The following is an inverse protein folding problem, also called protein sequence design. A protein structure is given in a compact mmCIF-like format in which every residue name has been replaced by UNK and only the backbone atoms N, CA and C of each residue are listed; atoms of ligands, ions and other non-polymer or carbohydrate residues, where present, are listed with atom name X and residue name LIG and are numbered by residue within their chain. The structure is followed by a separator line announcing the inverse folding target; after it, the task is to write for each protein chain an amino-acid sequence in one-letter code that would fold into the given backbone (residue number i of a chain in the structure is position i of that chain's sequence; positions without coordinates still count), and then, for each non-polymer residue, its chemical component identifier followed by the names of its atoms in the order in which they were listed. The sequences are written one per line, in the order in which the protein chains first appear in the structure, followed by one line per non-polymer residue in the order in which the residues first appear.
data_IF_376453819712
#
_entry.id   IF_376453819712
#
_cell.length_a   1.000
_cell.length_b   1.000
_cell.length_c   1.000
_cell.angle_alpha   90.00
_cell.angle_beta   90.00
_cell.angle_gamma   90.00
#
_symmetry.space_group_name_H-M   'P 1'
#
loop_
_entity.id
_entity.type
_entity.pdbx_description
1 polymer ?
#
# COMPACT_ATOMS: atom_id res chain seq x y z
N UNK A 1 -1.94 23.97 -6.67
CA UNK A 1 -1.07 25.29 -6.96
C UNK A 1 -1.59 26.16 -7.87
N UNK A 2 -1.34 26.71 -8.04
CA UNK A 2 -1.11 28.45 -8.93
C UNK A 2 0.13 27.77 -10.09
N UNK A 3 -0.81 28.49 -11.75
CA UNK A 3 0.81 28.01 -12.29
C UNK A 3 1.09 28.75 -12.32
N UNK A 4 2.46 28.48 -12.91
CA UNK A 4 3.65 29.41 -13.10
C UNK A 4 4.33 28.83 -11.27
N UNK A 5 3.97 28.47 -10.47
CA UNK A 5 4.37 28.39 -9.35
C UNK A 5 5.74 27.36 -9.13
N UNK A 6 6.27 26.91 -7.58
CA UNK A 6 7.44 25.85 -7.84
C UNK A 6 7.29 25.00 -8.02
N UNK A 7 7.10 23.87 -8.51
CA UNK A 7 7.18 22.63 -9.07
C UNK A 7 6.43 21.40 -7.36
N UNK A 8 5.27 21.20 -7.30
CA UNK A 8 4.09 20.53 -6.99
C UNK A 8 4.99 19.01 -6.76
N UNK A 9 5.09 18.77 -5.29
CA UNK A 9 5.82 17.07 -5.08
C UNK A 9 4.21 16.26 -4.92
N UNK A 10 4.62 15.48 -6.18
CA UNK A 10 3.00 14.73 -6.14
C UNK A 10 4.11 12.93 -5.55
N UNK A 11 2.57 11.99 -5.70
CA UNK A 11 3.01 10.77 -5.66
C UNK A 11 3.12 10.30 -6.65
N UNK A 12 3.83 9.35 -7.37
CA UNK A 12 4.10 8.50 -8.50
C UNK A 12 2.57 7.34 -8.16
N UNK A 13 1.84 7.49 -9.50
CA UNK A 13 0.93 7.08 -9.80
C UNK A 13 -0.43 8.10 -9.67
N UNK A 14 -0.27 9.35 -8.76
CA UNK A 14 -1.04 10.04 -8.82
C UNK A 14 -1.90 10.62 -9.87
N UNK A 15 -3.28 10.94 -9.69
CA UNK A 15 -3.95 11.24 -10.89
C UNK A 15 -4.21 13.00 -10.78
N UNK A 16 -3.94 13.63 -12.33
CA UNK A 16 -4.68 14.95 -12.31
C UNK A 16 -5.72 14.61 -13.29
N UNK A 17 -6.34 15.90 -12.70
CA UNK A 17 -8.02 15.63 -13.01
C UNK A 17 -8.00 17.54 -13.63
N UNK A 18 -8.35 17.75 -14.75
CA UNK A 18 -8.62 19.00 -15.43
C UNK A 18 -9.86 18.98 -15.51
N UNK A 19 -10.81 20.10 -15.61
CA UNK A 19 -12.33 20.35 -15.77
C UNK A 19 -12.07 21.78 -16.52
N UNK A 20 -13.08 21.76 -16.94
CA UNK A 20 -13.73 23.22 -17.68
C UNK A 20 -15.27 23.41 -18.09
N UNK A 21 -15.64 24.11 -17.64
CA UNK A 21 -17.41 24.04 -17.75
C UNK A 21 -17.81 25.29 -19.09
N UNK A 22 -16.54 25.34 -19.73
CA UNK A 22 -16.77 26.11 -21.18
C UNK A 22 -15.84 25.81 -22.36
N UNK A 23 -16.44 25.26 -23.25
CA UNK A 23 -15.76 25.04 -24.52
C UNK A 23 -14.59 23.90 -24.65
N UNK A 24 -14.33 23.39 -25.33
CA UNK A 24 -13.03 22.20 -25.70
C UNK A 24 -11.69 22.29 -24.74
N UNK A 25 -11.92 21.24 -24.11
CA UNK A 25 -10.11 21.54 -23.16
C UNK A 25 -9.02 20.99 -23.97
N UNK A 26 -7.76 21.88 -23.76
CA UNK A 26 -6.89 21.05 -25.04
C UNK A 26 -5.77 21.40 -23.80
N UNK A 27 -5.43 20.51 -23.62
CA UNK A 27 -3.33 20.10 -22.76
C UNK A 27 -2.86 19.82 -23.33
N UNK A 28 -1.54 20.31 -23.01
CA UNK A 28 -0.50 20.10 -23.42
C UNK A 28 0.30 19.28 -21.85
N UNK A 29 1.33 18.20 -22.06
CA UNK A 29 1.59 17.79 -21.03
C UNK A 29 3.04 17.31 -21.74
N UNK A 30 4.05 17.26 -20.92
CA UNK A 30 5.32 16.88 -20.92
C UNK A 30 5.76 15.73 -19.41
N UNK A 31 7.07 15.13 -20.01
CA UNK A 31 7.79 14.48 -18.85
C UNK A 31 6.90 13.37 -18.58
N UNK A 32 6.67 12.62 -17.09
CA UNK A 32 5.93 11.62 -16.43
C UNK A 32 4.36 12.15 -16.74
N UNK A 33 4.00 12.69 -17.19
CA UNK A 33 2.53 12.87 -17.08
C UNK A 33 1.93 12.14 -18.51
N UNK A 34 0.81 11.28 -18.29
CA UNK A 34 0.30 10.97 -19.54
C UNK A 34 -0.98 10.54 -19.59
N UNK A 35 -1.62 10.89 -20.59
CA UNK A 35 -3.19 11.14 -20.40
C UNK A 35 -3.89 9.50 -20.33
N UNK A 36 -4.85 9.50 -19.56
CA UNK A 36 -5.57 8.28 -19.41
C UNK A 36 -6.99 8.14 -19.63
N UNK A 37 -7.99 7.63 -20.04
CA UNK A 37 -9.10 7.18 -20.24
C UNK A 37 -9.68 7.78 -18.88
N UNK A 38 -10.66 8.33 -18.55
CA UNK A 38 -11.69 9.01 -17.80
C UNK A 38 -12.72 7.31 -16.89
N UNK A 39 -12.75 7.26 -16.16
CA UNK A 39 -13.52 6.00 -14.93
C UNK A 39 -14.61 6.50 -15.20
N UNK A 40 -15.35 7.56 -15.69
CA UNK A 40 -16.81 7.78 -15.46
C UNK A 40 -16.76 9.16 -16.68
N UNK A 41 -18.28 9.20 -17.19
CA UNK A 41 -18.40 10.05 -18.25
C UNK A 41 -18.46 11.55 -17.32
N UNK A 42 -17.98 12.61 -17.86
CA UNK A 42 -17.94 14.05 -17.43
C UNK A 42 -19.35 14.42 -17.37
N UNK A 43 -19.63 14.94 -16.09
CA UNK A 43 -20.85 15.69 -16.81
C UNK A 43 -21.35 16.72 -17.69
N UNK A 44 -22.80 16.68 -18.25
CA UNK A 44 -23.09 17.28 -19.26
C UNK A 44 -23.05 18.34 -19.21
N UNK A 45 -21.90 18.91 -19.99
CA UNK A 45 -21.76 20.39 -20.37
C UNK A 45 -20.38 20.73 -20.26
N UNK A 46 -19.65 19.73 -19.37
CA UNK A 46 -18.56 19.85 -18.82
C UNK A 46 -17.68 18.88 -19.67
N UNK A 47 -16.17 19.61 -19.84
CA UNK A 47 -15.16 18.80 -20.27
C UNK A 47 -14.28 18.25 -19.21
N UNK A 48 -13.76 17.59 -19.60
CA UNK A 48 -12.90 16.72 -18.49
C UNK A 48 -11.65 15.80 -18.59
N UNK A 49 -9.80 16.24 -18.79
CA UNK A 49 -9.22 15.41 -19.09
C UNK A 49 -8.67 14.60 -17.91
N UNK A 50 -8.30 13.56 -17.65
CA UNK A 50 -7.58 12.81 -16.69
C UNK A 50 -5.82 12.36 -17.16
N UNK A 51 -4.86 12.78 -16.30
CA UNK A 51 -3.82 12.57 -16.53
C UNK A 51 -2.83 11.66 -15.71
N UNK A 52 -2.23 10.52 -15.44
CA UNK A 52 -1.44 9.96 -14.45
C UNK A 52 0.20 10.28 -14.26
N UNK A 53 0.41 10.77 -13.30
CA UNK A 53 1.66 11.34 -13.10
C UNK A 53 2.74 10.12 -12.75
N UNK A 54 3.27 9.97 -13.93
CA UNK A 54 4.36 8.86 -13.60
C UNK A 54 6.11 9.35 -13.31
N UNK A 55 5.99 9.98 -13.30
CA UNK A 55 7.40 10.53 -13.48
C UNK A 55 7.16 11.94 -13.07
N UNK A 56 8.17 12.55 -13.15
CA UNK A 56 8.70 14.24 -12.75
C UNK A 56 8.07 15.06 -14.48
N UNK A 57 7.08 16.19 -14.43
CA UNK A 57 6.48 16.45 -15.35
C UNK A 57 5.75 18.16 -15.95
N UNK A 58 5.42 18.42 -16.70
CA UNK A 58 4.34 19.65 -16.92
C UNK A 58 2.96 19.09 -17.35
N UNK A 59 2.30 20.41 -16.99
CA UNK A 59 1.19 20.12 -17.48
C UNK A 59 0.41 21.56 -17.84
N UNK A 60 0.21 21.92 -19.24
CA UNK A 60 -0.38 23.30 -19.88
C UNK A 60 -1.66 23.19 -20.43
N UNK A 61 -2.59 24.00 -19.96
CA UNK A 61 -4.02 24.33 -20.36
C UNK A 61 -3.70 25.78 -21.58
N UNK A 62 -3.95 25.29 -22.80
CA UNK A 62 -3.97 25.66 -24.12
C UNK A 62 -5.32 26.42 -24.43
N UNK A 63 -6.77 25.93 -24.25
CA UNK A 63 -7.74 26.37 -24.25
C UNK A 63 -8.19 25.82 -23.17
N UNK A 64 -9.64 26.37 -23.13
CA UNK A 64 -10.21 27.68 -23.64
C UNK A 64 -9.48 28.64 -23.16
N UNK A 65 -8.66 28.82 -22.65
CA UNK A 65 -7.37 30.13 -22.04
C UNK A 65 -6.14 29.48 -21.78
N UNK A 66 -5.19 29.74 -22.29
CA UNK A 66 -3.78 29.54 -21.94
C UNK A 66 -3.45 30.11 -20.93
N UNK A 67 -2.87 28.92 -20.02
CA UNK A 67 -2.15 29.34 -18.62
C UNK A 67 -0.67 28.91 -18.45
N UNK A 68 -0.08 29.64 -17.60
CA UNK A 68 1.13 29.28 -17.14
C UNK A 68 1.38 27.71 -16.80
N UNK A 69 2.20 26.86 -17.24
CA UNK A 69 2.38 25.24 -16.70
C UNK A 69 2.51 25.07 -15.53
N UNK A 70 1.92 23.95 -15.01
CA UNK A 70 1.86 23.74 -13.70
C UNK A 70 3.42 22.53 -13.52
N UNK A 71 4.00 22.89 -12.98
CA UNK A 71 5.19 21.54 -12.97
C UNK A 71 4.84 20.82 -11.55
N UNK A 72 5.55 19.57 -11.60
CA UNK A 72 5.73 18.34 -10.87
C UNK A 72 6.68 17.72 -10.30
N UNK A 73 6.75 17.21 -9.31
CA UNK A 73 8.06 16.19 -8.84
C UNK A 73 7.51 15.49 -8.06
N UNK A 74 7.70 14.11 -9.05
CA UNK A 74 7.28 12.87 -8.23
C UNK A 74 7.82 12.24 -7.69
N UNK A 75 7.28 11.85 -6.44
CA UNK A 75 7.68 11.85 -5.24
C UNK A 75 7.51 9.91 -5.12
N UNK A 76 8.58 9.19 -5.12
CA UNK A 76 8.24 7.58 -5.51
C UNK A 76 7.47 7.29 -4.30
N UNK A 77 7.07 6.21 -4.21
CA UNK A 77 6.17 5.85 -3.09
C UNK A 77 7.05 4.54 -2.44
N UNK A 78 6.51 4.45 -1.35
CA UNK A 78 7.44 3.62 -0.45
C UNK A 78 6.74 2.74 -0.04
N UNK A 79 7.29 1.20 -0.05
CA UNK A 79 6.50 0.31 0.58
C UNK A 79 5.93 0.53 1.72
N UNK A 80 5.38 -0.12 2.45
CA UNK A 80 4.87 0.04 4.26
C UNK A 80 5.43 -1.23 4.75
N UNK A 81 5.76 -0.35 5.95
CA UNK A 81 6.63 -0.91 6.82
C UNK A 81 5.55 -1.93 8.25
N UNK A 82 6.28 -2.87 8.53
CA UNK A 82 5.33 -3.52 9.75
C UNK A 82 6.17 -4.25 10.69
N UNK A 83 6.19 -4.10 11.94
CA UNK A 83 7.10 -4.47 12.66
C UNK A 83 6.72 -4.86 13.46
N UNK A 84 7.14 -6.00 14.29
CA UNK A 84 6.60 -6.14 16.18
C UNK A 84 6.87 -5.15 16.66
N UNK A 85 5.79 -4.37 17.59
CA UNK A 85 6.40 -3.79 18.69
C UNK A 85 6.84 -4.23 19.57
N UNK A 86 6.52 -5.69 20.09
CA UNK A 86 6.79 -6.26 21.44
C UNK A 86 6.76 -7.81 20.71
N UNK A 87 7.35 -8.42 21.88
CA UNK A 87 7.86 -10.03 21.60
C UNK A 87 6.32 -10.32 21.88
N UNK A 88 5.46 -11.45 20.96
CA UNK A 88 4.29 -12.00 21.08
C UNK A 88 3.64 -12.60 22.38
N UNK A 89 3.37 -12.32 23.28
CA UNK A 89 3.02 -12.67 24.51
C UNK A 89 1.47 -13.76 24.60
N UNK A 90 1.85 -15.10 24.95
CA UNK A 90 1.02 -15.95 25.67
C UNK A 90 0.20 -15.21 26.19
N UNK A 91 -1.35 -15.00 26.26
CA UNK A 91 -2.52 -14.86 26.85
C UNK A 91 -3.36 -16.28 27.37
N UNK A 92 -4.17 -15.87 28.57
CA UNK A 92 -4.67 -17.52 29.04
C UNK A 92 -5.33 -18.02 27.95
N UNK A 93 -5.97 -19.28 28.19
CA UNK A 93 -6.75 -20.37 27.15
C UNK A 93 -6.02 -20.47 26.15
N UNK A 94 -5.21 -20.37 25.39
CA UNK A 94 -3.98 -20.16 24.32
C UNK A 94 -4.22 -19.35 23.40
N UNK A 95 -4.47 -18.11 23.90
CA UNK A 95 -4.70 -16.89 22.83
C UNK A 95 -3.41 -16.49 22.71
N UNK A 96 -3.07 -15.78 21.57
CA UNK A 96 -1.90 -14.72 21.38
C UNK A 96 -1.91 -13.64 21.11
N UNK A 97 -1.53 -12.39 22.18
CA UNK A 97 -1.47 -11.09 21.60
C UNK A 97 0.10 -11.01 20.76
N UNK A 98 -0.38 -9.91 20.03
CA UNK A 98 0.46 -9.19 18.63
C UNK A 98 0.43 -8.52 19.10
N UNK A 99 1.78 -7.63 19.42
CA UNK A 99 1.65 -6.14 19.32
C UNK A 99 2.69 -5.45 18.25
N UNK A 100 2.15 -4.53 17.29
CA UNK A 100 2.90 -4.63 15.93
C UNK A 100 3.14 -3.20 15.62
N UNK A 101 4.31 -2.41 14.89
CA UNK A 101 4.40 -1.16 14.34
C UNK A 101 3.81 -1.46 13.27
N UNK A 102 3.39 -0.30 12.51
CA UNK A 102 2.96 0.38 11.57
C UNK A 102 3.60 1.49 10.90
N UNK A 103 4.08 1.68 9.68
CA UNK A 103 4.67 2.78 9.25
C UNK A 103 4.52 2.80 7.66
N UNK A 104 3.59 3.87 6.94
CA UNK A 104 3.46 4.12 5.87
C UNK A 104 3.46 5.38 5.30
N UNK A 105 3.74 6.54 4.25
CA UNK A 105 4.30 7.99 4.22
C UNK A 105 2.40 7.95 3.78
N UNK A 106 1.06 6.91 3.26
CA UNK A 106 -0.09 7.29 2.16
C UNK A 106 -0.96 6.64 3.34
N UNK A 107 -0.47 5.80 4.16
CA UNK A 107 -1.49 4.24 5.57
C UNK A 107 -1.67 3.11 4.37
N UNK A 108 -1.12 2.53 5.43
CA UNK A 108 -1.65 0.93 5.78
C UNK A 108 -2.73 0.76 5.72
N UNK A 109 -3.32 0.53 4.23
CA UNK A 109 -5.01 0.08 4.55
C UNK A 109 -5.39 -1.98 4.83
N UNK A 110 -4.21 -2.71 5.18
CA UNK A 110 -4.19 -3.87 5.25
C UNK A 110 -3.13 -4.42 6.05
N UNK A 111 -3.43 -5.47 6.73
CA UNK A 111 -1.86 -5.98 7.87
C UNK A 111 -2.65 -7.64 8.00
N UNK A 112 -1.45 -8.52 7.54
CA UNK A 112 -2.07 -9.85 7.76
C UNK A 112 -0.41 -10.19 8.75
N UNK A 113 -0.44 -10.81 9.35
CA UNK A 113 0.11 -12.04 10.02
C UNK A 113 0.13 -13.92 9.57
N UNK A 114 0.64 -14.40 8.79
CA UNK A 114 1.31 -15.77 8.64
C UNK A 114 2.15 -16.23 9.78
N UNK A 115 1.67 -17.73 9.73
CA UNK A 115 2.98 -18.74 10.77
C UNK A 115 3.29 -19.44 9.19
N UNK A 116 4.23 -20.14 9.85
CA UNK A 116 4.61 -20.87 9.18
C UNK A 116 5.67 -22.28 10.38
N UNK A 117 5.20 -23.37 9.73
CA UNK A 117 6.31 -24.50 10.84
C UNK A 117 8.10 -24.13 10.27
N UNK A 118 8.61 -23.70 11.54
CA UNK A 118 9.91 -23.25 11.74
C UNK A 118 10.51 -24.58 10.78
N UNK A 119 11.59 -24.02 9.74
CA UNK A 119 12.13 -25.18 9.24
C UNK A 119 13.20 -26.37 9.86
N UNK A 120 13.09 -27.48 9.50
CA UNK A 120 13.83 -28.56 10.64
C UNK A 120 15.52 -28.07 10.85
N UNK A 121 15.69 -27.94 12.01
CA UNK A 121 17.03 -27.89 12.29
C UNK A 121 17.68 -28.40 11.57
N UNK A 122 18.69 -28.07 10.81
CA UNK A 122 19.55 -28.30 9.29
C UNK A 122 20.27 -29.81 10.17
N UNK A 123 20.38 -30.59 9.99
CA UNK A 123 20.83 -32.03 9.97
C UNK A 123 21.91 -31.88 9.12
N UNK A 124 22.90 -32.11 9.54
CA UNK A 124 24.37 -32.21 8.44
C UNK A 124 24.22 -33.44 7.05
N UNK A 125 24.13 -33.00 6.22
CA UNK A 125 23.74 -34.23 5.59
C UNK A 125 21.82 -34.16 4.51
N UNK A 126 21.21 -34.22 5.19
CA UNK A 126 19.71 -33.87 4.50
C UNK A 126 19.73 -32.74 3.26
N UNK A 127 19.18 -33.65 2.21
CA UNK A 127 18.80 -32.40 0.82
C UNK A 127 17.20 -31.93 0.92
N UNK A 128 17.06 -30.46 0.17
CA UNK A 128 15.95 -30.12 0.55
C UNK A 128 15.11 -30.43 0.47
N UNK A 129 14.65 -31.52 -0.72
CA UNK A 129 13.79 -31.80 -1.21
C UNK A 129 13.46 -33.16 -0.30
N UNK A 130 13.64 -33.12 1.04
CA UNK A 130 13.00 -34.30 2.29
C UNK A 130 12.09 -33.54 3.15
N UNK A 131 11.91 -32.32 3.05
CA UNK A 131 11.11 -31.56 3.96
C UNK A 131 10.06 -31.81 4.34
N UNK A 132 9.67 -32.29 5.60
CA UNK A 132 7.98 -33.43 5.37
C UNK A 132 7.04 -31.93 5.11
N UNK A 133 6.29 -32.45 4.49
CA UNK A 133 4.91 -31.59 4.02
C UNK A 133 4.30 -31.31 5.23
N UNK A 134 3.76 -29.91 5.74
CA UNK A 134 2.98 -29.83 6.87
C UNK A 134 1.69 -30.52 6.66
N UNK A 135 0.63 -30.97 7.36
CA UNK A 135 -0.21 -31.79 7.32
C UNK A 135 -1.66 -30.73 7.30
N UNK A 136 -1.31 -29.68 7.79
CA UNK A 136 -2.66 -28.49 8.10
C UNK A 136 -1.74 -27.40 7.81
N UNK A 137 -2.70 -26.62 6.81
CA UNK A 137 -1.96 -25.39 6.99
C UNK A 137 -1.77 -24.40 7.66
N UNK A 138 -0.73 -23.06 7.56
CA UNK A 138 -0.69 -23.12 8.59
C UNK A 138 -1.50 -21.58 8.51
N UNK A 139 -1.34 -21.06 9.99
CA UNK A 139 -2.50 -20.23 10.04
C UNK A 139 -2.16 -18.51 9.57
N UNK A 140 -3.18 -17.96 8.90
CA UNK A 140 -2.98 -16.67 8.66
C UNK A 140 -4.02 -16.09 8.83
N UNK A 141 -4.24 -14.73 9.09
CA UNK A 141 -5.15 -13.88 9.88
C UNK A 141 -4.71 -12.28 9.41
N UNK A 142 -6.05 -11.61 9.61
CA UNK A 142 -5.83 -10.11 9.23
C UNK A 142 -5.74 -9.79 11.00
N UNK A 143 -4.74 -8.59 10.19
CA UNK A 143 -4.47 -7.28 11.71
C UNK A 143 -5.22 -6.41 11.97
N UNK A 144 -5.75 -6.15 13.35
CA UNK A 144 -6.68 -5.06 13.30
C UNK A 144 -5.61 -3.62 13.35
N UNK A 145 -5.98 -2.72 11.93
CA UNK A 145 -5.26 -1.27 11.88
C UNK A 145 -5.89 -0.61 13.29
N UNK A 146 -5.07 0.47 13.80
CA UNK A 146 -5.40 1.69 14.60
C UNK A 146 -6.42 2.40 13.86
N UNK A 147 -5.89 2.65 12.51
CA UNK A 147 -7.17 3.54 12.10
C UNK A 147 -7.19 2.81 10.49
N UNK A 148 -8.36 3.41 9.53
CA UNK A 148 -8.23 2.74 8.10
C UNK A 148 -7.15 3.30 7.31
N UNK A 149 -6.60 3.89 7.70
CA UNK A 149 -5.12 4.25 6.80
C UNK A 149 -4.51 4.56 7.99
N UNK A 150 -3.38 3.71 8.51
CA UNK A 150 -2.76 4.64 9.18
C UNK A 150 -1.29 4.54 8.72
N UNK A 151 -0.62 5.96 9.20
CA UNK A 151 0.58 6.37 8.08
C UNK A 151 1.51 6.04 9.46
N UNK A 152 1.04 5.80 10.70
CA UNK A 152 2.12 5.55 11.92
C UNK A 152 1.11 4.91 13.11
N UNK A 153 1.65 4.29 13.81
CA UNK A 153 0.72 3.81 14.80
C UNK A 153 1.62 2.22 15.17
N UNK A 154 0.89 1.71 16.21
CA UNK A 154 0.98 0.55 16.95
C UNK A 154 -0.42 0.16 17.27
N UNK A 155 -0.78 -1.36 16.31
CA UNK A 155 -1.84 -1.72 16.42
C UNK A 155 -1.70 -3.45 17.61
N UNK A 156 -2.64 -4.09 17.91
CA UNK A 156 -2.36 -5.06 18.75
C UNK A 156 -3.97 -6.17 18.28
N UNK A 157 -3.29 -7.02 17.79
CA UNK A 157 -4.35 -8.11 17.53
C UNK A 157 -4.73 -9.25 18.82
N UNK A 158 -5.64 -10.02 18.83
CA UNK A 158 -5.37 -11.22 20.03
C UNK A 158 -5.99 -12.53 18.78
N UNK A 159 -5.67 -13.46 19.10
CA UNK A 159 -5.94 -14.55 17.72
C UNK A 159 -6.13 -15.58 19.03
N UNK A 160 -6.77 -16.36 19.28
CA UNK A 160 -7.35 -17.85 19.93
C UNK A 160 -6.67 -19.17 18.65
N UNK A 161 -5.75 -19.85 19.17
CA UNK A 161 -4.83 -20.57 19.17
C UNK A 161 -4.97 -22.27 19.34
N UNK A 162 -6.08 -21.68 20.31
CA UNK A 162 -6.43 -23.23 21.37
C UNK A 162 -6.63 -24.33 20.88
N UNK A 163 -7.54 -24.53 19.97
CA UNK A 163 -7.82 -25.82 18.93
C UNK A 163 -6.59 -25.78 17.59
N UNK A 164 -6.10 -25.16 17.41
CA UNK A 164 -4.94 -25.08 16.29
C UNK A 164 -3.87 -26.14 16.23
N UNK A 165 -4.05 -26.96 15.27
CA UNK A 165 -2.90 -28.04 14.77
C UNK A 165 -1.48 -27.49 15.20
N UNK A 166 -1.10 -26.09 15.27
CA UNK A 166 0.53 -25.28 15.13
C UNK A 166 0.30 -24.68 17.06
N UNK A 167 -0.71 -25.62 17.67
CA UNK A 167 -0.39 -24.50 19.18
C UNK A 167 0.61 -25.90 19.81
N UNK A 168 1.64 -25.00 20.36
CA UNK A 168 2.81 -25.31 21.18
C UNK A 168 3.83 -25.45 20.10
N UNK A 169 3.83 -25.74 18.93
CA UNK A 169 4.89 -25.62 18.27
C UNK A 169 5.79 -24.46 17.69
N UNK A 170 7.12 -24.93 17.65
CA UNK A 170 7.65 -23.32 16.84
C UNK A 170 7.56 -23.28 15.18
N UNK A 171 7.65 -21.96 15.48
CA UNK A 171 6.74 -21.34 14.28
C UNK A 171 7.66 -19.65 14.14
N UNK A 172 7.67 -19.63 12.18
CA UNK A 172 8.00 -18.17 11.97
C UNK A 172 6.92 -17.64 11.82
N UNK A 173 6.94 -16.74 12.50
CA UNK A 173 5.98 -15.23 12.35
C UNK A 173 6.01 -14.45 11.03
N UNK A 174 5.57 -14.21 9.88
CA UNK A 174 5.25 -13.30 9.38
C UNK A 174 4.47 -12.29 9.38
N UNK A 175 4.93 -10.92 8.88
CA UNK A 175 3.63 -9.71 8.80
C UNK A 175 3.97 -9.17 7.82
N UNK A 176 3.26 -9.13 7.23
CA UNK A 176 3.07 -8.36 6.15
C UNK A 176 1.97 -7.07 5.89
N UNK A 177 2.46 -5.84 5.39
CA UNK A 177 1.67 -4.88 5.77
C UNK A 177 1.29 -4.30 3.79
N UNK A 178 0.04 -3.93 3.97
CA UNK A 178 -0.42 -3.37 2.44
C UNK A 178 -0.77 -1.57 2.53
N UNK A 179 -0.52 -1.05 1.32
CA UNK A 179 -1.10 0.58 1.25
C UNK A 179 -2.48 0.18 0.28
N UNK A 180 -2.76 1.52 -0.28
CA UNK A 180 -3.64 1.40 -1.03
C UNK A 180 -3.12 1.28 -3.17
N UNK A 181 -1.94 1.22 -3.18
CA UNK A 181 -1.27 1.48 -4.31
C UNK A 181 -1.51 -0.25 -4.26
N UNK A 182 -1.21 -1.26 -3.58
CA UNK A 182 -0.93 -2.96 -3.15
C UNK A 182 0.43 -3.20 -3.15
N UNK A 183 1.42 -1.99 -2.45
CA UNK A 183 2.75 -2.53 -2.41
C UNK A 183 2.59 -2.85 -0.91
#
# INVERSE_FOLDING_TARGET
GTPGSAPLPVPVGSTLLVRSSGGDLDIAVGGGVVEVKPDSEAPKGTSERHFRITGDGTARVRAPSSEAPWSFTATPDKPPAIALAKEPQRQARGSLQLSYKLEDDYGVTEAEAQFAAAPPAKAPGTKPADAPRPLFEAPQFKLVLPNARTRAGVGQTVKDFSEDPYAGAEVTLTLTAKDEAGN
#
